data_IF_071136362773
#
_entry.id   IF_071136362773
#
_cell.length_a   1.000
_cell.length_b   1.000
_cell.length_c   1.000
_cell.angle_alpha   90.00
_cell.angle_beta   90.00
_cell.angle_gamma   90.00
#
_symmetry.space_group_name_H-M   'P 1'
#
loop_
_entity.id
_entity.type
_entity.pdbx_description
1 polymer ?
#
# COMPACT_ATOMS: atom_id res chain seq x y z
N UNK A 1 68.60 27.80 -45.10
CA UNK A 1 67.45 27.17 -45.26
C UNK A 1 66.68 26.77 -43.88
N UNK A 2 65.65 27.42 -43.74
CA UNK A 2 64.36 27.25 -42.91
C UNK A 2 63.81 25.90 -43.40
N UNK A 3 63.36 25.19 -42.85
CA UNK A 3 62.57 23.90 -42.98
C UNK A 3 61.36 24.42 -41.89
N UNK A 4 59.99 24.69 -42.73
CA UNK A 4 58.70 24.80 -42.08
C UNK A 4 58.35 23.60 -41.78
N UNK A 5 58.19 22.88 -40.73
CA UNK A 5 57.17 21.89 -40.59
C UNK A 5 55.96 22.09 -40.40
N UNK A 6 55.08 22.20 -40.58
CA UNK A 6 53.62 22.71 -40.84
C UNK A 6 53.08 20.78 -39.98
N UNK A 7 52.25 21.66 -38.79
CA UNK A 7 51.52 20.32 -38.11
C UNK A 7 50.14 20.33 -38.56
N UNK A 8 49.69 19.77 -39.12
CA UNK A 8 47.70 19.51 -39.30
C UNK A 8 47.53 19.02 -37.81
N UNK A 9 46.51 19.42 -36.98
CA UNK A 9 45.74 19.92 -36.53
C UNK A 9 44.44 18.76 -36.72
N UNK A 10 44.21 17.11 -36.08
CA UNK A 10 43.09 16.59 -36.58
C UNK A 10 42.14 17.32 -35.10
N UNK A 11 41.22 17.84 -36.00
CA UNK A 11 40.33 18.15 -35.06
C UNK A 11 38.83 16.94 -35.12
N UNK A 12 39.48 16.22 -33.71
CA UNK A 12 38.04 14.93 -33.40
C UNK A 12 36.97 15.64 -33.26
N UNK A 13 35.91 15.56 -34.17
CA UNK A 13 34.45 16.09 -33.80
C UNK A 13 33.66 14.78 -32.33
N UNK A 14 33.45 15.47 -31.36
CA UNK A 14 32.89 14.41 -30.70
C UNK A 14 31.73 13.73 -31.31
N UNK A 15 31.28 12.45 -30.92
CA UNK A 15 30.30 11.90 -31.18
C UNK A 15 28.97 12.15 -30.64
N UNK A 16 28.27 12.70 -30.87
CA UNK A 16 26.77 13.29 -30.07
C UNK A 16 25.70 11.89 -29.89
N UNK A 17 26.11 11.39 -28.48
CA UNK A 17 25.23 10.20 -28.26
C UNK A 17 23.95 10.49 -28.20
N UNK A 18 23.47 9.62 -28.96
CA UNK A 18 21.86 9.97 -29.32
C UNK A 18 21.11 9.75 -27.73
N UNK A 19 20.38 10.74 -27.58
CA UNK A 19 19.51 11.15 -25.92
C UNK A 19 18.86 9.87 -25.84
N UNK A 20 19.25 9.44 -24.68
CA UNK A 20 18.68 8.04 -23.87
C UNK A 20 17.20 8.46 -24.28
N UNK A 21 16.16 7.14 -24.67
CA UNK A 21 14.81 7.60 -24.67
C UNK A 21 14.42 7.62 -23.21
N UNK A 22 13.42 8.55 -23.04
CA UNK A 22 12.43 8.84 -21.93
C UNK A 22 12.20 7.67 -21.01
N UNK A 23 12.58 7.34 -19.71
CA UNK A 23 12.18 5.73 -19.08
C UNK A 23 10.34 5.97 -19.25
N UNK A 24 10.03 4.28 -19.37
CA UNK A 24 9.09 3.81 -19.43
C UNK A 24 8.34 4.63 -17.95
N UNK A 25 6.95 5.34 -18.30
CA UNK A 25 6.65 6.13 -16.54
C UNK A 25 4.86 5.06 -17.33
N UNK A 26 4.78 4.94 -16.09
CA UNK A 26 3.08 3.94 -16.06
C UNK A 26 2.31 5.75 -16.06
N UNK A 27 0.97 5.86 -17.14
CA UNK A 27 0.33 6.42 -17.24
C UNK A 27 -0.08 6.76 -15.43
N UNK A 28 0.06 7.84 -14.84
CA UNK A 28 -0.99 8.03 -13.70
C UNK A 28 -2.37 8.19 -13.96
N UNK A 29 -3.39 7.86 -13.17
CA UNK A 29 -3.50 6.68 -12.69
C UNK A 29 -3.22 5.52 -12.52
N UNK A 30 -2.32 4.60 -12.37
CA UNK A 30 -2.44 3.27 -12.47
C UNK A 30 -3.68 2.83 -11.44
N UNK A 31 -4.57 2.04 -12.20
CA UNK A 31 -6.24 1.63 -11.92
C UNK A 31 -5.88 2.11 -9.92
N UNK A 32 -6.79 2.30 -9.44
CA UNK A 32 -6.53 2.80 -8.17
C UNK A 32 -6.99 1.48 -6.97
N UNK A 33 -6.30 1.41 -6.06
CA UNK A 33 -6.47 0.19 -5.21
C UNK A 33 -6.85 0.55 -4.06
N UNK A 34 -7.95 -0.14 -3.07
CA UNK A 34 -7.65 -0.29 -2.09
C UNK A 34 -6.96 0.42 -0.85
N UNK A 35 -6.72 1.18 -0.29
CA UNK A 35 -5.88 1.88 0.82
C UNK A 35 -6.57 1.79 2.03
N UNK A 36 -5.66 1.24 3.00
CA UNK A 36 -6.28 1.04 4.32
C UNK A 36 -5.49 2.25 5.07
N UNK A 37 -6.08 3.04 6.13
CA UNK A 37 -5.65 3.98 6.80
C UNK A 37 -4.59 3.26 7.77
N UNK A 38 -3.44 4.10 8.31
CA UNK A 38 -2.64 3.56 9.61
C UNK A 38 -3.49 2.89 10.74
N UNK A 39 -5.02 3.28 10.85
CA UNK A 39 -5.35 3.03 12.01
C UNK A 39 -6.43 1.91 11.80
N UNK A 40 -6.84 1.33 10.27
CA UNK A 40 -7.56 0.34 9.69
C UNK A 40 -8.79 0.91 9.17
N UNK A 41 -8.61 1.98 8.80
CA UNK A 41 -9.97 3.18 7.94
C UNK A 41 -10.10 2.21 6.95
N UNK A 42 -10.82 1.84 5.82
CA UNK A 42 -10.66 1.27 4.11
C UNK A 42 -11.40 2.70 3.89
N UNK A 43 -10.33 3.27 2.76
CA UNK A 43 -10.73 3.83 1.23
C UNK A 43 -10.83 3.10 0.42
N UNK A 44 -11.63 2.49 0.01
CA UNK A 44 -12.40 2.11 -1.69
C UNK A 44 -12.01 2.99 -3.04
N UNK A 45 -11.61 2.62 -3.71
CA UNK A 45 -12.03 3.29 -4.61
C UNK A 45 -13.10 3.66 -5.35
N UNK A 46 -13.19 5.22 -5.69
CA UNK A 46 -14.68 5.32 -5.87
C UNK A 46 -14.79 5.77 -7.33
N UNK A 47 -13.53 5.24 -8.34
CA UNK A 47 -13.64 5.59 -9.35
C UNK A 47 -12.21 5.69 -10.72
N UNK A 48 -12.19 5.65 -11.24
CA UNK A 48 -10.80 5.31 -12.15
C UNK A 48 -9.88 6.23 -12.03
N UNK A 49 -9.89 7.31 -11.60
CA UNK A 49 -9.21 8.70 -11.05
C UNK A 49 -9.21 9.06 -10.18
N UNK A 50 -9.75 8.66 -8.86
CA UNK A 50 -9.79 8.15 -7.65
C UNK A 50 -8.36 8.01 -7.04
N UNK A 51 -8.17 8.85 -5.86
CA UNK A 51 -6.85 8.26 -4.82
C UNK A 51 -7.31 8.18 -3.56
N UNK A 52 -7.52 7.46 -3.39
CA UNK A 52 -7.83 6.79 -1.54
C UNK A 52 -6.79 7.29 -0.52
N UNK A 53 -5.45 7.57 -1.01
CA UNK A 53 -4.76 7.74 0.12
C UNK A 53 -4.70 9.46 -0.06
N UNK A 54 -4.78 10.13 -1.20
CA UNK A 54 -5.15 11.48 -1.13
C UNK A 54 -6.46 12.06 0.17
N UNK A 55 -7.46 10.96 -0.60
CA UNK A 55 -8.87 11.47 0.71
C UNK A 55 -9.06 11.17 2.03
N UNK A 56 -7.79 9.91 2.32
CA UNK A 56 -7.36 9.98 3.65
C UNK A 56 -6.71 10.98 3.95
N UNK A 57 -5.80 11.61 3.60
CA UNK A 57 -4.59 13.08 3.86
C UNK A 57 -5.73 13.70 4.30
N UNK A 58 -6.27 14.30 3.47
CA UNK A 58 -7.30 15.41 2.89
C UNK A 58 -8.08 15.43 3.87
N UNK A 59 -8.59 13.96 4.74
CA UNK A 59 -9.30 14.16 5.48
C UNK A 59 -8.61 14.42 7.29
N UNK A 60 -7.78 13.52 7.50
CA UNK A 60 -6.53 13.23 8.47
C UNK A 60 -6.39 14.99 8.71
N UNK A 61 -6.14 15.60 7.97
CA UNK A 61 -5.00 17.29 7.57
C UNK A 61 -6.77 17.86 7.70
N UNK A 62 -6.57 18.54 9.13
CA UNK A 62 -7.96 18.89 9.65
C UNK A 62 -8.02 20.63 9.28
N UNK A 63 -6.66 20.81 9.80
CA UNK A 63 -6.62 22.58 9.52
C UNK A 63 -6.06 23.00 7.38
N UNK A 64 -5.95 22.03 7.05
CA UNK A 64 -5.81 21.80 5.48
C UNK A 64 -4.74 22.82 5.38
N UNK A 65 -3.49 22.42 5.60
CA UNK A 65 -2.23 22.59 5.35
C UNK A 65 -1.46 22.06 4.65
N UNK A 66 -2.04 20.77 4.44
CA UNK A 66 -1.04 20.16 3.24
C UNK A 66 0.00 19.35 4.26
N UNK A 67 -0.38 19.39 5.47
CA UNK A 67 0.55 18.66 6.42
C UNK A 67 0.44 18.00 7.42
N UNK A 68 0.03 16.37 8.02
CA UNK A 68 -0.11 15.82 8.77
C UNK A 68 0.51 15.64 10.31
N UNK A 69 0.44 16.17 11.03
CA UNK A 69 0.95 16.09 12.51
C UNK A 69 -0.02 15.18 13.37
N UNK A 70 0.93 14.65 14.45
CA UNK A 70 0.86 13.59 15.45
C UNK A 70 -0.33 14.07 16.10
N UNK A 71 -0.79 15.16 16.26
CA UNK A 71 -1.87 15.57 16.88
C UNK A 71 -3.39 15.41 15.85
N UNK A 72 -3.09 15.34 14.36
CA UNK A 72 -4.16 15.05 13.83
C UNK A 72 -4.26 13.96 13.46
N UNK A 73 -3.41 13.15 13.34
CA UNK A 73 -3.01 11.57 13.19
C UNK A 73 -4.36 10.93 14.36
N UNK A 74 -3.91 11.33 15.31
CA UNK A 74 -4.74 11.04 16.72
C UNK A 74 -5.93 11.41 16.71
N UNK A 75 -6.42 12.70 16.30
CA UNK A 75 -7.93 13.03 15.96
C UNK A 75 -8.38 11.86 15.04
N UNK A 76 -7.89 11.78 13.82
CA UNK A 76 -8.36 10.94 12.80
C UNK A 76 -8.81 9.26 13.23
N UNK A 77 -7.51 9.09 14.13
CA UNK A 77 -7.96 7.58 15.04
C UNK A 77 -8.94 8.19 15.89
N UNK A 78 -9.28 8.92 16.80
CA UNK A 78 -10.76 9.32 17.83
C UNK A 78 -11.62 9.27 16.85
N UNK A 79 -11.79 10.32 15.98
CA UNK A 79 -12.87 9.86 14.40
C UNK A 79 -13.16 8.62 14.08
N UNK A 80 -12.06 7.59 13.53
CA UNK A 80 -12.26 6.02 13.16
C UNK A 80 -12.65 5.46 14.82
N UNK A 81 -11.94 5.68 15.86
CA UNK A 81 -13.01 4.83 16.65
C UNK A 81 -14.19 4.53 17.00
N UNK A 82 -14.61 6.00 17.41
CA UNK A 82 -16.04 6.22 17.45
C UNK A 82 -16.32 5.81 16.13
N UNK A 83 -16.30 5.26 14.89
CA UNK A 83 -17.44 4.49 13.70
C UNK A 83 -17.36 2.41 14.21
N UNK A 84 -16.22 2.25 15.28
CA UNK A 84 -15.63 1.09 15.56
C UNK A 84 -17.00 1.02 16.66
N UNK A 85 -16.63 1.84 17.73
CA UNK A 85 -17.49 1.85 19.22
C UNK A 85 -19.32 2.06 19.03
N UNK A 86 -19.54 0.84 18.73
CA UNK A 86 -21.12 0.84 18.37
C UNK A 86 -22.22 1.07 19.34
N UNK A 87 -21.36 0.53 20.41
CA UNK A 87 -22.67 0.78 21.66
C UNK A 87 -21.78 2.03 22.85
N UNK A 88 -21.01 2.95 22.47
CA UNK A 88 -20.53 4.09 22.72
C UNK A 88 -19.73 3.34 24.25
N UNK A 89 -19.56 2.53 24.88
CA UNK A 89 -18.84 2.06 25.73
C UNK A 89 -17.54 2.46 26.19
N UNK A 90 -16.53 2.96 25.08
CA UNK A 90 -15.60 3.51 24.77
C UNK A 90 -14.59 2.56 24.51
N UNK A 91 -14.83 1.29 24.63
CA UNK A 91 -13.66 -0.12 24.23
C UNK A 91 -14.47 -0.31 22.80
N UNK A 92 -13.25 -1.47 22.29
CA UNK A 92 -13.68 -2.05 21.30
C UNK A 92 -13.30 -3.12 21.38
N UNK A 93 -14.69 -3.98 21.71
CA UNK A 93 -14.88 -5.12 22.70
C UNK A 93 -14.40 -6.16 21.05
N UNK A 94 -14.35 -7.74 21.42
CA UNK A 94 -14.50 -8.74 20.54
C UNK A 94 -15.25 -8.56 19.54
N UNK A 95 -16.23 -8.60 19.57
CA UNK A 95 -17.57 -8.22 19.02
C UNK A 95 -17.20 -7.12 17.37
N UNK A 96 -17.03 -5.87 18.36
CA UNK A 96 -16.39 -5.31 17.23
C UNK A 96 -15.85 -5.11 16.45
N UNK A 97 -14.10 -5.53 17.09
CA UNK A 97 -13.53 -5.61 15.94
C UNK A 97 -13.54 -6.62 15.07
N UNK A 98 -14.52 -8.11 15.55
CA UNK A 98 -14.69 -9.13 14.54
C UNK A 98 -15.44 -8.33 13.12
N UNK A 99 -16.48 -7.66 13.84
CA UNK A 99 -17.59 -6.62 13.21
C UNK A 99 -16.75 -5.94 11.95
N UNK A 100 -15.60 -5.19 12.10
CA UNK A 100 -14.77 -4.70 11.63
C UNK A 100 -14.36 -5.80 10.61
N UNK A 101 -13.70 -6.52 10.74
CA UNK A 101 -12.90 -8.14 10.16
C UNK A 101 -13.54 -8.38 9.22
N UNK A 102 -15.29 -8.41 9.29
CA UNK A 102 -16.12 -8.96 8.25
C UNK A 102 -16.44 -7.95 7.06
N UNK A 103 -17.01 -6.79 7.90
CA UNK A 103 -16.23 -5.52 6.80
C UNK A 103 -15.55 -5.12 5.63
N UNK A 104 -14.33 -5.73 6.19
CA UNK A 104 -13.00 -5.77 5.13
C UNK A 104 -12.27 -7.13 5.06
N UNK A 105 -12.79 -8.06 4.01
CA UNK A 105 -12.83 -9.40 4.16
C UNK A 105 -11.36 -9.69 3.45
N UNK A 106 -10.82 -8.39 2.73
CA UNK A 106 -9.55 -8.22 2.09
C UNK A 106 -8.32 -8.15 3.23
N UNK A 107 -8.50 -8.23 4.61
CA UNK A 107 -7.60 -7.96 5.82
C UNK A 107 -7.73 -9.51 6.59
N UNK A 108 -8.42 -10.37 5.83
CA UNK A 108 -8.23 -11.61 6.63
C UNK A 108 -7.12 -12.41 6.20
N UNK A 109 -6.69 -12.89 7.61
CA UNK A 109 -5.36 -13.50 7.17
C UNK A 109 -5.22 -15.46 7.06
N UNK A 110 -6.95 -15.61 7.38
CA UNK A 110 -7.16 -16.96 7.12
C UNK A 110 -8.44 -16.77 5.80
N UNK A 111 -8.78 -17.09 5.07
CA UNK A 111 -9.59 -17.14 4.18
C UNK A 111 -10.28 -18.71 4.77
N UNK A 112 -11.52 -18.66 5.28
CA UNK A 112 -11.69 -19.73 5.64
C UNK A 112 -12.36 -21.11 5.03
N UNK A 113 -11.87 -21.66 4.66
CA UNK A 113 -11.79 -22.78 3.45
C UNK A 113 -13.19 -22.88 3.44
N UNK A 114 -14.34 -22.72 1.77
CA UNK A 114 -15.37 -22.90 1.94
C UNK A 114 -15.40 -24.24 2.40
N UNK A 115 -16.43 -24.68 3.18
CA UNK A 115 -16.88 -26.16 3.20
C UNK A 115 -16.91 -26.82 2.27
N UNK A 116 -16.11 -27.86 1.77
CA UNK A 116 -16.08 -28.46 1.06
C UNK A 116 -17.46 -28.97 0.58
N UNK A 117 -18.44 -28.73 -0.46
CA UNK A 117 -19.20 -29.35 -1.01
C UNK A 117 -19.15 -30.91 -0.40
N UNK A 118 -19.97 -31.40 0.30
CA UNK A 118 -19.87 -32.86 -0.04
C UNK A 118 -20.34 -33.81 -1.00
N UNK A 119 -20.99 -32.85 -2.05
CA UNK A 119 -21.93 -32.92 -3.73
C UNK A 119 -20.71 -32.90 -4.19
N UNK A 120 -19.81 -32.30 -4.06
CA UNK A 120 -18.69 -32.06 -4.91
C UNK A 120 -17.91 -33.41 -5.72
N UNK A 121 -18.77 -33.87 -6.88
CA UNK A 121 -18.12 -35.08 -7.47
C UNK A 121 -16.14 -34.53 -7.25
N UNK A 122 -15.10 -35.05 -6.82
CA UNK A 122 -13.77 -35.32 -6.61
C UNK A 122 -13.53 -35.85 -8.20
N UNK A 123 -13.19 -35.43 -8.95
CA UNK A 123 -12.72 -35.69 -10.30
C UNK A 123 -11.15 -36.49 -9.99
N UNK A 124 -11.45 -37.74 -10.67
CA UNK A 124 -10.24 -38.72 -10.18
C UNK A 124 -8.81 -38.63 -10.24
N UNK A 125 -8.72 -37.57 -10.55
CA UNK A 125 -7.07 -36.70 -10.92
C UNK A 125 -6.85 -35.64 -9.20
N UNK A 126 -6.03 -36.60 -8.45
CA UNK A 126 -5.36 -36.04 -7.39
C UNK A 126 -4.49 -35.10 -7.60
N UNK A 127 -4.70 -33.72 -8.19
CA UNK A 127 -3.82 -33.31 -8.55
C UNK A 127 -4.39 -31.40 -8.09
N UNK A 128 -5.45 -31.35 -7.10
CA UNK A 128 -6.25 -30.04 -6.33
C UNK A 128 -5.04 -29.40 -5.49
N UNK A 129 -4.32 -30.16 -4.96
CA UNK A 129 -3.59 -29.33 -3.49
C UNK A 129 -2.59 -28.32 -3.72
N UNK A 130 -2.24 -28.73 -4.82
CA UNK A 130 -0.50 -28.00 -4.97
C UNK A 130 -0.97 -26.76 -5.81
N UNK A 131 -1.78 -26.75 -6.72
CA UNK A 131 -2.22 -25.13 -7.77
C UNK A 131 -2.59 -24.13 -7.01
N UNK A 132 -3.35 -24.57 -6.12
CA UNK A 132 -3.84 -23.73 -4.91
C UNK A 132 -2.69 -23.06 -4.03
N UNK A 133 -2.05 -24.09 -3.47
CA UNK A 133 -0.44 -23.47 -2.07
C UNK A 133 -0.34 -22.57 -3.10
N UNK A 134 0.27 -22.78 -4.75
CA UNK A 134 1.05 -21.95 -5.64
C UNK A 134 0.53 -20.49 -5.21
N UNK A 135 -0.91 -20.69 -5.83
CA UNK A 135 -1.64 -19.47 -6.25
C UNK A 135 -1.22 -18.36 -5.46
N UNK A 136 -1.46 -19.03 -4.32
CA UNK A 136 -1.57 -18.39 -2.91
C UNK A 136 -0.59 -17.56 -2.52
N UNK A 137 0.84 -18.39 -2.28
CA UNK A 137 2.21 -18.15 -2.29
C UNK A 137 2.55 -17.04 -3.15
N UNK A 138 2.07 -16.84 -4.43
CA UNK A 138 2.51 -16.31 -5.78
C UNK A 138 1.71 -14.77 -5.76
N UNK A 139 0.24 -15.09 -5.12
CA UNK A 139 -0.23 -13.62 -4.33
C UNK A 139 0.70 -12.77 -3.30
N UNK A 140 0.98 -13.61 -2.09
CA UNK A 140 1.79 -13.20 -1.40
C UNK A 140 3.08 -12.43 -1.67
N UNK A 141 3.84 -13.29 -2.44
CA UNK A 141 5.32 -12.20 -3.04
C UNK A 141 4.95 -11.21 -4.12
N UNK A 142 3.53 -10.92 -4.27
CA UNK A 142 3.53 -9.68 -5.18
C UNK A 142 3.04 -8.26 -4.43
N UNK A 143 3.22 -8.73 -2.84
CA UNK A 143 2.91 -7.46 -1.94
C UNK A 143 4.70 -7.84 -1.36
N UNK A 144 5.51 -7.96 -1.44
CA UNK A 144 6.80 -8.29 -0.79
C UNK A 144 6.89 -8.60 0.67
N UNK A 145 5.31 -9.54 0.64
CA UNK A 145 5.39 -10.55 2.22
C UNK A 145 4.66 -9.44 3.27
N UNK A 146 4.05 -8.63 2.62
CA UNK A 146 3.08 -7.53 3.64
C UNK A 146 1.53 -8.79 3.38
N UNK A 147 0.94 -9.00 4.48
CA UNK A 147 0.05 -9.54 5.08
C UNK A 147 -1.22 -8.81 5.53
N UNK A 148 -2.42 -9.40 5.60
CA UNK A 148 -3.34 -8.53 5.83
C UNK A 148 -3.90 -7.26 5.73
N UNK A 149 -4.02 -6.06 6.10
CA UNK A 149 -4.06 -4.34 5.60
C UNK A 149 -2.91 -4.02 5.21
N UNK A 150 -1.79 -4.77 5.98
CA UNK A 150 -0.37 -4.23 5.49
C UNK A 150 -0.42 -4.49 4.00
N UNK A 151 -1.00 -5.25 3.13
CA UNK A 151 -0.97 -5.20 1.62
C UNK A 151 -1.47 -4.04 1.15
N UNK A 152 -2.18 -3.13 1.97
CA UNK A 152 -2.89 -1.91 1.33
C UNK A 152 -2.46 -0.84 2.35
N UNK A 153 -1.81 -1.20 3.59
CA UNK A 153 -1.54 0.18 4.21
C UNK A 153 0.04 0.25 3.63
N UNK A 154 0.63 1.55 4.50
CA UNK A 154 2.05 2.14 4.38
C UNK A 154 2.98 1.38 5.59
N UNK A 155 2.55 0.40 6.63
CA UNK A 155 2.74 0.07 7.38
C UNK A 155 2.17 -1.80 7.74
N UNK A 156 3.36 -2.90 7.98
CA UNK A 156 3.05 -4.10 7.78
C UNK A 156 2.58 -4.35 8.86
N UNK A 157 1.29 -3.94 9.27
CA UNK A 157 0.21 -4.29 10.31
C UNK A 157 -0.96 -5.15 9.55
N UNK A 158 -0.97 -6.52 10.18
CA UNK A 158 -1.89 -8.10 9.54
C UNK A 158 -3.34 -6.93 9.79
N UNK A 159 -3.49 -6.44 10.99
CA UNK A 159 -4.71 -5.90 11.66
C UNK A 159 -4.70 -4.90 12.49
N UNK A 160 -4.77 -3.61 11.94
CA UNK A 160 -4.33 -2.23 12.47
C UNK A 160 -5.32 -1.77 13.80
N UNK A 161 -6.91 -2.07 13.90
CA UNK A 161 -7.52 -2.51 15.05
C UNK A 161 -7.18 -3.00 15.90
N UNK A 162 -7.20 -4.32 15.92
CA UNK A 162 -6.71 -5.46 17.01
C UNK A 162 -5.10 -5.28 17.62
N UNK A 163 -3.81 -4.71 16.84
CA UNK A 163 -3.36 -4.48 17.09
C UNK A 163 -3.15 -2.95 17.83
N UNK A 164 -4.06 -2.49 17.74
CA UNK A 164 -4.05 -1.46 19.12
C UNK A 164 -4.05 -1.80 20.76
N UNK A 165 -4.60 -3.23 21.12
CA UNK A 165 -4.29 -3.75 22.24
C UNK A 165 -3.25 -4.61 22.62
N UNK A 166 -2.74 -2.95 23.45
CA UNK A 166 -1.22 -3.03 23.98
C UNK A 166 -1.24 -3.86 25.38
N UNK A 167 -2.15 -4.02 26.70
CA UNK A 167 -1.96 -4.80 27.20
C UNK A 167 -2.68 -6.28 27.38
N UNK A 168 -3.27 -6.46 26.21
CA UNK A 168 -3.44 -7.95 25.72
C UNK A 168 -4.72 -8.11 26.49
N UNK A 169 -5.59 -7.48 27.37
CA UNK A 169 -6.66 -7.25 27.78
C UNK A 169 -8.02 -7.34 26.64
N UNK A 170 -8.05 -8.15 25.27
CA UNK A 170 -8.82 -8.04 24.43
C UNK A 170 -9.74 -6.73 24.21
N UNK A 171 -9.50 -5.81 24.60
CA UNK A 171 -10.70 -4.53 24.10
C UNK A 171 -9.86 -3.50 23.78
N UNK A 172 -10.10 -2.86 23.10
CA UNK A 172 -8.81 -1.68 22.77
C UNK A 172 -9.50 -0.60 23.32
N UNK A 173 -8.86 0.36 24.44
CA UNK A 173 -9.27 1.45 24.45
C UNK A 173 -9.41 2.74 24.04
N UNK A 174 -9.82 3.90 24.11
CA UNK A 174 -9.44 5.34 23.25
C UNK A 174 -8.05 5.64 23.85
N UNK A 175 -7.42 5.53 24.65
CA UNK A 175 -6.09 5.66 24.79
C UNK A 175 -4.90 5.07 24.03
N UNK A 176 -5.09 3.59 23.97
CA UNK A 176 -4.62 2.52 23.38
C UNK A 176 -4.63 2.52 21.77
N UNK A 177 -5.71 3.08 21.53
CA UNK A 177 -5.75 3.28 20.08
C UNK A 177 -5.10 4.51 19.75
N UNK A 178 -5.45 6.01 20.52
CA UNK A 178 -4.70 7.02 20.22
C UNK A 178 -2.71 6.98 20.57
N UNK A 179 -2.55 6.12 20.93
CA UNK A 179 -1.35 5.70 21.48
C UNK A 179 -0.75 4.93 20.58
N UNK A 180 -1.58 4.14 19.73
CA UNK A 180 -0.97 3.18 18.67
C UNK A 180 -0.71 4.28 17.06
N UNK A 181 -1.56 5.09 17.14
CA UNK A 181 -2.07 6.54 16.06
C UNK A 181 -0.29 7.58 16.00
N UNK A 182 -0.02 7.69 17.80
CA UNK A 182 1.26 8.50 17.57
C UNK A 182 2.64 7.62 17.37
N UNK A 183 2.36 6.23 17.90
CA UNK A 183 3.36 5.12 16.98
C UNK A 183 3.69 4.97 16.12
N UNK A 184 2.66 4.88 15.14
CA UNK A 184 3.01 4.93 13.32
C UNK A 184 2.87 6.34 13.16
N UNK A 185 2.60 6.95 13.47
CA UNK A 185 2.71 8.22 12.81
C UNK A 185 4.08 8.23 12.95
N UNK A 186 5.40 8.30 14.03
CA UNK A 186 6.71 8.58 14.55
C UNK A 186 7.51 7.11 13.46
N UNK A 187 6.41 6.13 12.94
CA UNK A 187 7.09 5.04 12.21
C UNK A 187 7.25 5.79 10.77
N UNK A 188 5.94 6.52 10.55
CA UNK A 188 5.97 7.04 9.14
C UNK A 188 6.90 8.20 8.85
N UNK A 189 7.39 8.96 9.69
CA UNK A 189 8.22 9.93 10.17
C UNK A 189 9.60 9.32 10.85
N UNK A 190 10.13 8.52 10.20
CA UNK A 190 12.02 8.33 10.50
C UNK A 190 12.88 9.54 10.30
N UNK A 191 12.39 10.90 10.02
CA UNK A 191 13.52 11.61 10.03
C UNK A 191 13.24 12.77 10.74
N UNK A 192 12.04 12.34 12.26
CA UNK A 192 11.81 13.23 12.89
C UNK A 192 10.93 14.47 12.73
N UNK A 193 10.70 14.95 11.66
CA UNK A 193 10.01 16.19 11.07
C UNK A 193 8.60 16.99 11.70
N UNK A 194 8.39 15.83 12.50
CA UNK A 194 6.92 16.77 12.88
C UNK A 194 5.64 16.45 12.33
N UNK A 195 6.00 16.69 11.18
CA UNK A 195 4.99 16.85 10.32
C UNK A 195 5.27 15.92 8.38
N UNK A 196 3.99 15.23 8.39
CA UNK A 196 4.22 14.59 6.88
C UNK A 196 3.04 15.69 5.59
N UNK A 197 3.67 15.58 4.33
CA UNK A 197 3.14 16.02 3.80
C UNK A 197 2.53 14.71 2.74
N UNK A 198 1.50 14.75 1.87
CA UNK A 198 1.17 13.71 1.20
C UNK A 198 2.47 13.01 0.09
N UNK A 199 3.21 13.85 -0.46
CA UNK A 199 4.72 13.58 -1.22
C UNK A 199 5.69 12.97 -0.29
N UNK A 200 5.74 12.77 0.97
CA UNK A 200 6.67 11.88 2.19
C UNK A 200 6.40 10.63 2.09
N UNK A 201 4.71 10.58 1.89
CA UNK A 201 4.09 9.33 2.44
C UNK A 201 4.68 8.16 1.09
N UNK A 202 4.90 7.17 2.13
CA UNK A 202 5.39 6.20 1.19
C UNK A 202 4.56 5.10 0.32
N UNK A 203 4.40 4.57 -0.73
CA UNK A 203 3.50 3.74 -1.90
C UNK A 203 3.33 2.76 -0.87
N UNK A 204 1.83 2.19 -1.09
CA UNK A 204 1.59 0.34 -0.64
C UNK A 204 1.85 -0.46 -0.79
N UNK A 205 2.53 -1.64 -0.78
CA UNK A 205 2.58 -2.91 -1.14
C UNK A 205 1.52 -3.02 -2.55
N UNK A 206 0.10 -2.84 -2.36
CA UNK A 206 -0.58 -2.88 -3.71
C UNK A 206 -0.49 -1.55 -4.55
N UNK A 207 0.16 -0.51 -4.38
CA UNK A 207 0.27 0.64 -5.54
C UNK A 207 1.67 0.13 -6.27
N UNK A 208 2.59 -0.41 -5.03
CA UNK A 208 3.69 -0.75 -6.14
C UNK A 208 3.64 -2.27 -6.75
N UNK A 209 2.74 -2.87 -6.38
CA UNK A 209 2.56 -4.35 -7.22
C UNK A 209 1.87 -3.70 -8.64
N UNK A 210 0.58 -2.62 -8.73
CA UNK A 210 0.15 -2.49 -9.60
C UNK A 210 0.96 -1.61 -10.74
N UNK A 211 1.71 -0.73 -9.85
CA UNK A 211 3.25 -0.03 -11.07
C UNK A 211 3.93 -0.79 -11.45
N UNK A 212 4.18 -2.20 -10.81
CA UNK A 212 4.94 -2.96 -11.38
C UNK A 212 4.33 -3.44 -12.81
N UNK A 213 3.29 -4.12 -12.30
CA UNK A 213 2.32 -4.86 -13.50
C UNK A 213 1.99 -3.86 -14.82
N UNK A 214 1.61 -2.47 -14.83
CA UNK A 214 1.64 -1.84 -15.53
C UNK A 214 3.27 -1.63 -16.87
N UNK A 215 4.28 -1.66 -15.74
CA UNK A 215 5.24 -1.42 -16.30
C UNK A 215 6.01 -2.45 -17.24
N UNK A 216 5.43 -3.78 -16.90
CA UNK A 216 5.99 -4.97 -17.50
C UNK A 216 4.96 -4.93 -18.62
N UNK A 217 3.67 -4.50 -18.62
CA UNK A 217 3.01 -4.61 -19.99
C UNK A 217 3.50 -3.81 -20.80
N UNK A 218 3.83 -2.36 -20.36
CA UNK A 218 4.27 -1.43 -21.36
C UNK A 218 5.75 -2.06 -22.24
N UNK A 219 6.43 -2.77 -21.43
CA UNK A 219 7.36 -3.20 -21.79
C UNK A 219 7.64 -4.56 -22.85
N UNK A 220 6.57 -5.31 -22.74
CA UNK A 220 5.89 -6.23 -23.54
C UNK A 220 5.54 -5.67 -24.61
N UNK A 221 4.46 -4.54 -24.62
CA UNK A 221 4.39 -3.87 -25.89
C UNK A 221 5.04 -2.99 -26.55
N UNK A 222 6.16 -2.59 -26.20
CA UNK A 222 7.24 -2.44 -26.80
C UNK A 222 7.99 -2.99 -27.61
N UNK A 223 8.28 -4.39 -26.93
CA UNK A 223 8.96 -5.18 -27.89
C UNK A 223 7.73 -5.80 -28.86
N UNK A 224 6.70 -6.06 -29.27
CA UNK A 224 5.92 -6.40 -30.03
C UNK A 224 5.50 -5.18 -30.84
N UNK A 225 6.24 -4.21 -30.62
CA UNK A 225 6.29 -2.83 -32.25
C UNK A 225 7.17 -2.84 -32.16
N UNK A 226 8.56 -3.80 -32.20
CA UNK A 226 9.90 -3.26 -32.77
C UNK A 226 9.59 -4.51 -34.10
N UNK A 227 10.17 -3.51 -35.07
CA UNK A 227 9.96 -4.25 -36.38
C UNK A 227 10.82 -5.39 -36.73
#
# INVERSE_FOLDING_TARGET
MKMLVAFLAVLAVPATAKPAAPPLACPAPVKPALFISPMGEPFRPQGDDDDPVRRWFDQADRNRDGKLTIDEMMLDADRFFATLDKDGDGELLPSEVYAYEQDLPEIRLYQRRPEADPDAKTGANGDAPAARKRKSRAAMADYGGAAGAGRYAFLNIPNPVASADDDINRAVDRNEFRAAAAERFRDLDPGQTKALTLAQLPKTPAQRAANAACLARLKQDAKERRP
#
